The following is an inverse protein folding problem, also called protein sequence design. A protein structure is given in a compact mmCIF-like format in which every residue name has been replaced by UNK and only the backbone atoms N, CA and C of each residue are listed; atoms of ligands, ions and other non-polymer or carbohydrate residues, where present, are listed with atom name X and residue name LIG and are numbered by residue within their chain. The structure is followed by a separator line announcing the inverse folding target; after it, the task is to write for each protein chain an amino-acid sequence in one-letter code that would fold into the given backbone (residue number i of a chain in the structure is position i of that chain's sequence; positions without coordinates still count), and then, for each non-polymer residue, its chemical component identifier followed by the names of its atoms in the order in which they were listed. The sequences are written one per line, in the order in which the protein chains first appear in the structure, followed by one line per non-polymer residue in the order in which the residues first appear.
data_IF_434037740949
#
_entry.id   IF_434037740949
#
_cell.length_a   1.000
_cell.length_b   1.000
_cell.length_c   1.000
_cell.angle_alpha   90.00
_cell.angle_beta   90.00
_cell.angle_gamma   90.00
#
_symmetry.space_group_name_H-M   'P 1'
#
loop_
_entity.id
_entity.type
_entity.pdbx_description
1 polymer ?
#
# COMPACT_ATOMS: atom_id res chain seq x y z
N UNK A 1 -17.49 17.77 -2.83
CA UNK A 1 -17.81 16.62 -2.03
C UNK A 1 -16.59 15.61 -2.96
N UNK A 2 -15.90 15.19 -2.17
CA UNK A 2 -14.51 14.20 -2.22
C UNK A 2 -15.24 12.79 -1.92
N UNK A 3 -15.81 12.00 -2.73
CA UNK A 3 -16.49 10.55 -2.53
C UNK A 3 -15.07 9.77 -2.24
N UNK A 4 -14.81 9.77 -0.59
CA UNK A 4 -13.49 8.74 -0.40
C UNK A 4 -14.27 7.85 0.37
N UNK A 5 -14.26 7.02 -0.94
CA UNK A 5 -13.97 4.89 -0.91
C UNK A 5 -13.92 4.62 0.60
N UNK A 6 -14.77 4.33 1.74
CA UNK A 6 -14.13 4.06 3.25
C UNK A 6 -13.10 3.05 3.09
N UNK A 7 -12.89 1.63 2.46
CA UNK A 7 -12.62 0.90 2.23
C UNK A 7 -10.74 0.87 1.50
N UNK A 8 -10.36 2.08 1.48
CA UNK A 8 -9.19 2.24 0.71
C UNK A 8 -8.18 2.90 1.08
N UNK A 9 -8.44 3.84 2.58
CA UNK A 9 -7.60 4.74 2.99
C UNK A 9 -6.77 3.79 4.50
N UNK A 10 -7.86 3.06 4.78
CA UNK A 10 -7.33 2.14 6.03
C UNK A 10 -5.47 1.96 5.75
N UNK A 11 -5.63 0.96 4.24
CA UNK A 11 -4.40 0.40 4.10
C UNK A 11 -3.41 1.42 3.69
N UNK A 12 -3.81 2.52 3.11
CA UNK A 12 -2.81 3.35 2.78
C UNK A 12 -2.37 4.23 3.76
N UNK A 13 -3.09 4.39 4.82
CA UNK A 13 -2.39 5.12 6.04
C UNK A 13 -1.68 4.45 7.05
N UNK A 14 -2.03 2.94 6.98
CA UNK A 14 -1.50 1.29 7.25
C UNK A 14 0.44 1.24 6.94
N UNK A 15 -0.27 1.58 5.55
CA UNK A 15 1.01 1.48 4.66
C UNK A 15 2.48 2.41 5.08
N UNK A 16 1.78 3.47 5.17
CA UNK A 16 2.75 5.47 5.23
C UNK A 16 3.35 5.24 6.82
N UNK A 17 2.52 4.30 7.64
CA UNK A 17 3.14 3.99 8.82
C UNK A 17 4.03 3.46 8.96
N UNK A 18 4.48 2.57 8.01
CA UNK A 18 5.46 1.67 8.09
C UNK A 18 6.43 2.60 7.16
N UNK A 19 6.28 3.74 6.65
CA UNK A 19 7.24 4.48 6.08
C UNK A 19 8.19 4.94 6.99
N UNK A 20 10.01 4.07 6.37
CA UNK A 20 11.16 4.77 6.59
C UNK A 20 11.62 5.89 5.87
N UNK A 21 11.53 7.36 7.09
CA UNK A 21 12.31 8.30 6.48
C UNK A 21 11.25 9.20 6.09
N UNK A 22 11.60 10.38 6.44
CA UNK A 22 11.13 11.78 6.07
C UNK A 22 11.11 12.42 4.38
N UNK A 23 10.46 11.52 3.73
CA UNK A 23 10.33 11.99 2.72
C UNK A 23 8.63 12.98 1.98
N UNK A 24 8.49 13.71 1.36
CA UNK A 24 7.13 14.45 0.93
C UNK A 24 6.00 13.63 1.13
N UNK A 25 5.69 13.83 2.17
CA UNK A 25 3.80 12.91 2.29
C UNK A 25 2.94 12.90 1.53
N UNK A 26 2.98 13.44 0.71
CA UNK A 26 2.07 14.09 -0.45
C UNK A 26 2.36 13.27 -1.43
N UNK A 27 3.75 12.92 -1.61
CA UNK A 27 4.05 12.33 -2.97
C UNK A 27 4.59 11.03 -2.66
N UNK A 28 4.32 10.36 -1.24
CA UNK A 28 4.39 8.85 -0.64
C UNK A 28 2.52 8.58 -0.65
N UNK A 29 1.66 9.33 0.10
CA UNK A 29 0.60 9.27 -0.18
C UNK A 29 0.35 8.71 -1.89
N UNK A 30 0.74 9.92 -2.66
CA UNK A 30 0.20 9.40 -4.05
C UNK A 30 0.49 7.97 -4.82
N UNK A 31 1.91 7.47 -4.11
CA UNK A 31 2.14 6.24 -4.67
C UNK A 31 2.20 5.16 -4.22
N UNK A 32 1.81 5.50 -2.94
CA UNK A 32 0.75 4.35 -1.93
C UNK A 32 -0.22 4.23 -2.51
N UNK A 33 -1.27 5.01 -2.49
CA UNK A 33 -2.46 4.98 -3.15
C UNK A 33 -2.68 4.56 -4.92
N UNK A 34 -1.78 4.55 -5.73
CA UNK A 34 -1.51 3.97 -7.21
C UNK A 34 -1.16 2.56 -6.73
N UNK A 35 -0.29 2.11 -5.99
CA UNK A 35 0.30 1.04 -5.48
C UNK A 35 -1.34 0.30 -4.79
N UNK A 36 -1.96 0.58 -4.24
CA UNK A 36 -2.98 -0.46 -3.60
C UNK A 36 -3.92 -0.30 -4.44
N UNK A 37 -4.26 0.19 -5.58
CA UNK A 37 -4.93 0.40 -6.65
C UNK A 37 -4.64 -0.53 -7.37
N UNK A 38 -3.47 -0.55 -7.72
CA UNK A 38 -3.38 -1.74 -9.00
C UNK A 38 -3.48 -3.08 -8.11
N UNK A 39 -2.90 -3.06 -7.08
CA UNK A 39 -2.64 -4.66 -6.22
C UNK A 39 -3.87 -5.42 -5.65
N UNK A 40 -5.13 -3.98 -5.49
CA UNK A 40 -6.80 -4.30 -5.58
C UNK A 40 -7.10 -5.44 -6.56
N UNK A 41 -6.62 -4.67 -8.08
CA UNK A 41 -7.32 -5.00 -9.06
C UNK A 41 -6.56 -6.97 -9.53
N UNK A 42 -4.87 -7.11 -9.18
CA UNK A 42 -4.27 -8.31 -8.93
C UNK A 42 -4.58 -9.00 -8.09
N UNK A 43 -5.09 -8.85 -7.15
CA UNK A 43 -5.24 -9.40 -5.65
C UNK A 43 -4.02 -9.56 -4.94
N UNK A 44 -3.43 -8.82 -4.89
CA UNK A 44 -1.62 -9.04 -4.25
C UNK A 44 -1.85 -8.06 -3.05
N UNK A 45 -2.89 -7.46 -2.36
CA UNK A 45 -3.07 -6.54 -0.93
C UNK A 45 -2.71 -7.06 -0.22
N UNK A 46 -3.32 -7.90 0.36
CA UNK A 46 -3.33 -9.17 1.96
C UNK A 46 -1.80 -8.92 1.52
N UNK A 47 -1.03 -10.12 0.68
CA UNK A 47 0.23 -10.09 0.64
C UNK A 47 1.48 -9.04 1.28
N UNK A 48 0.97 -7.50 0.40
CA UNK A 48 1.92 -6.44 0.92
C UNK A 48 1.43 -5.90 2.09
N UNK A 49 0.50 -6.75 2.83
CA UNK A 49 -0.10 -5.83 4.17
C UNK A 49 0.53 -6.93 5.52
N UNK A 50 0.53 -8.16 4.64
CA UNK A 50 1.40 -9.38 5.80
C UNK A 50 3.07 -9.23 5.62
N UNK A 51 3.64 -8.75 4.67
CA UNK A 51 4.80 -8.87 4.16
C UNK A 51 5.22 -7.50 5.04
N UNK A 52 4.52 -6.58 5.08
CA UNK A 52 5.04 -5.02 5.51
C UNK A 52 4.78 -5.33 7.36
N UNK A 53 3.95 -5.90 8.07
CA UNK A 53 3.14 -6.19 9.20
C UNK A 53 4.21 -7.13 9.79
N UNK A 54 4.37 -8.73 9.42
CA UNK A 54 5.40 -9.75 9.80
C UNK A 54 6.75 -9.03 9.41
N UNK A 55 7.23 -8.77 8.56
CA UNK A 55 8.59 -8.13 8.60
C UNK A 55 9.07 -9.51 7.99
N UNK A 56 8.85 -10.47 7.47
CA UNK A 56 9.03 -11.58 7.25
C UNK A 56 10.54 -11.87 6.02
N UNK A 57 10.84 -12.15 5.87
CA UNK A 57 11.87 -12.19 4.22
C UNK A 57 11.92 -13.22 3.59
N UNK A 58 10.89 -14.28 4.12
CA UNK A 58 9.96 -15.40 3.07
C UNK A 58 8.57 -14.79 2.45
N UNK A 59 8.62 -13.75 1.99
CA UNK A 59 6.86 -13.38 1.53
C UNK A 59 7.09 -13.27 -0.09
N UNK A 60 5.74 -13.85 -0.09
CA UNK A 60 5.77 -14.13 -1.91
C UNK A 60 5.84 -12.80 -2.86
N UNK A 61 6.15 -13.07 -4.24
CA UNK A 61 6.55 -11.53 -4.97
C UNK A 61 5.04 -10.88 -5.56
N UNK A 62 4.96 -9.59 -5.09
CA UNK A 62 4.31 -8.62 -5.17
C UNK A 62 3.92 -7.92 -6.63
N UNK A 63 3.27 -8.56 -7.22
CA UNK A 63 3.87 -8.32 -8.95
C UNK A 63 2.57 -7.27 -9.46
N UNK A 64 3.10 -6.34 -10.19
CA UNK A 64 2.45 -4.75 -10.67
C UNK A 64 2.67 -5.26 -12.25
N UNK A 65 1.71 -5.09 -13.36
CA UNK A 65 2.06 -4.87 -14.83
C UNK A 65 2.49 -3.86 -14.82
N UNK A 66 3.66 -3.91 -16.02
CA UNK A 66 4.62 -2.79 -16.12
C UNK A 66 4.38 -1.82 -17.26
#
# INVERSE_FOLDING_TARGET
MTSILPFTLPVVKRLLGWKKGEGEEKWSEKAVKSLVKKLKKSGGLDELENSISGQDPNTRCIKIPR
#
